data_IF_625258748459
#
_entry.id   IF_625258748459
#
_cell.length_a   1.000
_cell.length_b   1.000
_cell.length_c   1.000
_cell.angle_alpha   90.00
_cell.angle_beta   90.00
_cell.angle_gamma   90.00
#
_symmetry.space_group_name_H-M   'P 1'
#
loop_
_entity.id
_entity.type
_entity.pdbx_description
1 polymer ?
#
# COMPACT_ATOMS: atom_id res chain seq x y z
N UNK A 1 -6.66 -12.85 12.64
CA UNK A 1 -6.98 -11.25 12.53
C UNK A 1 -6.58 -10.37 13.19
N UNK A 2 -6.92 -10.47 14.84
CA UNK A 2 -6.45 -9.64 15.39
C UNK A 2 -4.77 -9.39 15.11
N UNK A 3 -3.94 -10.13 14.95
CA UNK A 3 -2.16 -9.69 14.55
C UNK A 3 -1.90 -9.04 13.62
N UNK A 4 -2.36 -8.99 12.38
CA UNK A 4 -1.90 -8.54 11.09
C UNK A 4 -3.07 -7.00 10.97
N UNK A 5 -4.52 -7.12 11.56
CA UNK A 5 -5.21 -5.63 11.62
C UNK A 5 -5.19 -4.84 12.87
N UNK A 6 -4.32 -3.97 13.21
CA UNK A 6 -4.36 -2.91 13.71
C UNK A 6 -4.98 -1.81 13.57
N UNK A 7 -6.01 -1.20 13.32
CA UNK A 7 -6.16 -0.03 12.89
C UNK A 7 -5.86 1.28 13.86
N UNK A 8 -5.65 0.98 15.16
CA UNK A 8 -5.36 2.06 15.88
C UNK A 8 -3.68 2.37 15.71
N UNK A 9 -2.79 1.80 15.26
CA UNK A 9 -1.25 1.79 14.85
C UNK A 9 -0.95 2.73 13.67
N UNK A 10 -0.15 3.79 13.81
CA UNK A 10 0.66 4.39 12.97
C UNK A 10 1.31 3.11 11.84
N UNK A 11 2.32 2.83 12.43
CA UNK A 11 2.67 1.72 11.75
C UNK A 11 2.44 0.88 10.88
N UNK A 12 1.18 0.54 11.39
CA UNK A 12 0.17 -0.56 10.51
C UNK A 12 -0.63 0.49 9.45
N UNK A 13 -0.73 1.42 9.57
CA UNK A 13 -1.20 2.69 8.15
C UNK A 13 0.23 2.78 7.40
N UNK A 14 1.32 2.90 7.68
CA UNK A 14 2.55 2.98 7.07
C UNK A 14 2.95 2.07 6.17
N UNK A 15 2.45 0.63 6.52
CA UNK A 15 2.55 -0.52 5.81
C UNK A 15 1.12 -0.61 5.01
N UNK A 16 0.04 -0.25 4.86
CA UNK A 16 -1.64 -0.16 4.22
C UNK A 16 -1.52 0.62 3.47
N UNK A 17 -1.25 1.69 4.12
CA UNK A 17 -1.27 2.80 2.79
C UNK A 17 -0.59 2.65 1.35
N UNK A 18 0.72 1.94 1.45
CA UNK A 18 1.62 1.84 0.23
C UNK A 18 1.21 0.80 -0.31
N UNK A 19 0.29 -0.79 0.58
CA UNK A 19 -0.19 -1.49 -0.27
C UNK A 19 -1.47 -0.90 -1.08
N UNK A 20 -2.30 -0.47 -0.41
CA UNK A 20 -3.47 0.28 -1.64
C UNK A 20 -2.84 0.67 -2.61
N UNK A 21 -2.32 1.66 -2.36
CA UNK A 21 -1.77 2.81 -3.66
C UNK A 21 -1.54 1.66 -4.99
N UNK A 22 -0.61 0.89 -4.89
CA UNK A 22 -0.33 -0.24 -5.21
C UNK A 22 -1.24 -1.22 -6.41
N UNK A 23 -2.07 -1.21 -5.13
CA UNK A 23 -3.46 -1.91 -5.73
C UNK A 23 -4.46 -1.42 -6.51
N UNK A 24 -4.59 0.52 -6.57
CA UNK A 24 -4.98 1.79 -7.28
C UNK A 24 -4.36 1.44 -8.51
N UNK A 25 -3.58 1.41 -8.30
CA UNK A 25 -2.39 1.55 -9.80
C UNK A 25 -2.36 0.14 -10.10
N UNK A 26 -2.44 -0.96 -9.82
CA UNK A 26 -2.26 -2.42 -10.62
C UNK A 26 -3.89 -2.44 -11.07
N UNK A 27 -4.88 -2.05 -10.51
CA UNK A 27 -6.39 -1.68 -10.77
C UNK A 27 -6.81 -1.05 -12.07
N UNK A 28 -5.91 0.25 -12.48
CA UNK A 28 -6.21 1.39 -13.20
C UNK A 28 -6.69 1.25 -14.31
N UNK A 29 -6.73 -0.16 -15.25
CA UNK A 29 -8.13 -0.13 -16.15
C UNK A 29 -9.05 -1.07 -15.89
N UNK A 30 -9.19 -1.50 -14.42
CA UNK A 30 -10.96 -1.32 -14.19
C UNK A 30 -11.43 -0.36 -13.70
N UNK A 31 -10.79 0.97 -13.06
CA UNK A 31 -11.66 2.08 -12.56
C UNK A 31 -11.48 3.47 -13.60
N UNK A 32 -10.36 3.51 -14.20
CA UNK A 32 -10.30 4.66 -15.33
C UNK A 32 -9.81 5.67 -14.50
N UNK A 33 -9.34 5.76 -13.01
CA UNK A 33 -8.68 7.01 -11.98
C UNK A 33 -7.02 7.53 -12.52
N UNK A 34 -6.95 7.64 -13.87
CA UNK A 34 -5.72 8.18 -14.58
C UNK A 34 -5.25 9.44 -13.17
N UNK A 35 -6.03 10.17 -13.10
CA UNK A 35 -5.81 11.33 -12.08
C UNK A 35 -4.87 10.79 -10.79
N UNK A 36 -6.01 9.82 -10.02
CA UNK A 36 -5.47 9.04 -8.99
C UNK A 36 -3.71 8.19 -9.03
N UNK A 37 -3.76 7.65 -10.40
CA UNK A 37 -2.59 7.07 -10.82
C UNK A 37 -1.80 7.85 -10.92
N UNK A 38 -2.10 9.24 -11.23
CA UNK A 38 -0.63 10.25 -11.81
C UNK A 38 -0.02 10.47 -10.70
N UNK A 39 -1.15 11.01 -9.06
CA UNK A 39 -0.82 11.43 -8.19
C UNK A 39 -0.10 10.88 -6.90
N UNK A 40 -0.55 9.45 -7.15
CA UNK A 40 0.14 8.21 -6.56
C UNK A 40 1.67 8.33 -7.01
N UNK A 41 1.84 8.19 -8.45
CA UNK A 41 3.16 8.14 -8.96
C UNK A 41 4.12 8.98 -8.89
N UNK A 42 3.52 10.82 -8.49
CA UNK A 42 3.92 11.50 -7.91
C UNK A 42 4.61 11.21 -6.61
N UNK A 43 3.48 11.03 -5.80
CA UNK A 43 3.86 11.11 -4.48
C UNK A 43 4.97 9.78 -3.77
N UNK A 44 4.89 8.66 -4.95
CA UNK A 44 6.12 7.69 -4.53
C UNK A 44 7.36 7.66 -5.72
N UNK A 45 7.27 8.72 -6.08
CA UNK A 45 8.44 9.24 -7.40
C UNK A 45 8.83 7.80 -8.36
N UNK A 46 7.39 7.41 -8.62
CA UNK A 46 7.04 6.16 -9.81
C UNK A 46 7.61 5.11 -9.41
N UNK A 47 6.96 4.94 -8.09
CA UNK A 47 7.33 3.83 -7.83
C UNK A 47 6.19 2.90 -8.69
N UNK A 48 6.55 1.38 -9.04
CA UNK A 48 5.48 0.72 -10.08
C UNK A 48 4.36 -0.13 -8.61
N UNK A 49 3.59 -0.76 -9.29
CA UNK A 49 2.77 -1.48 -8.07
C UNK A 49 2.97 -2.41 -7.52
N UNK A 50 3.83 -3.52 -8.23
CA UNK A 50 4.47 -4.22 -7.70
C UNK A 50 5.54 -4.09 -6.17
N UNK A 51 5.94 -2.74 -6.77
CA UNK A 51 7.07 -2.07 -5.41
C UNK A 51 6.32 -1.58 -4.28
N UNK A 52 5.19 -1.23 -4.61
CA UNK A 52 4.42 -0.67 -3.52
C UNK A 52 3.29 -2.19 -3.05
N UNK A 53 2.85 -2.88 -3.52
CA UNK A 53 2.18 -3.47 -2.85
C UNK A 53 3.37 -4.76 -2.03
N UNK A 54 4.58 -5.29 -2.69
CA UNK A 54 5.39 -5.92 -1.73
C UNK A 54 5.54 -5.46 -0.77
N UNK A 55 6.17 -3.78 -0.12
CA UNK A 55 6.43 -2.86 0.48
C UNK A 55 5.66 -2.91 1.86
N UNK A 56 4.11 -2.76 1.06
CA UNK A 56 2.98 -3.10 2.12
C UNK A 56 2.91 -4.38 2.65
N UNK A 57 3.02 -5.10 2.52
CA UNK A 57 2.36 -6.33 2.76
C UNK A 57 3.91 -7.06 3.62
N UNK A 58 5.09 -6.58 2.75
CA UNK A 58 6.44 -6.78 4.08
C UNK A 58 6.01 -6.19 5.41
N UNK A 59 5.69 -4.75 5.41
CA UNK A 59 5.28 -3.79 6.90
C UNK A 59 4.50 -4.41 7.19
N UNK A 60 3.71 -5.00 6.99
CA UNK A 60 2.25 -6.01 7.75
C UNK A 60 2.71 -6.88 8.35
N UNK A 61 3.75 -8.08 7.10
CA UNK A 61 4.40 -8.95 7.88
C UNK A 61 5.39 -8.83 9.27
N UNK A 62 6.11 -8.15 8.74
CA UNK A 62 7.50 -7.20 10.12
C UNK A 62 6.95 -7.40 11.14
N UNK A 63 5.90 -6.09 11.04
CA UNK A 63 5.35 -5.54 12.22
C UNK A 63 4.03 -6.82 13.03
N UNK A 64 3.90 -7.76 12.32
CA UNK A 64 3.04 -8.63 12.83
C UNK A 64 4.30 -9.47 13.49
N UNK A 65 5.16 -10.11 12.93
CA UNK A 65 6.02 -10.44 13.67
C UNK A 65 6.40 -9.83 15.15
N UNK A 66 6.98 -8.36 15.07
CA UNK A 66 7.08 -7.56 16.37
C UNK A 66 6.52 -7.52 16.91
N UNK A 67 5.21 -7.50 17.12
CA UNK A 67 3.99 -7.27 18.22
C UNK A 67 2.87 -6.70 17.64
#
# INVERSE_FOLDING_TARGET
MKKYIKPKSLTWWSALVPLVMGVVLATEPLHGWAGAVTVIQNLTGGATAAVLINAGLAGIGLRGAMG
#
